data_IF_245542562332
#
_entry.id   IF_245542562332
#
_cell.length_a   1.000
_cell.length_b   1.000
_cell.length_c   1.000
_cell.angle_alpha   90.00
_cell.angle_beta   90.00
_cell.angle_gamma   90.00
#
_symmetry.space_group_name_H-M   'P 1'
#
loop_
_entity.id
_entity.type
_entity.pdbx_description
1 polymer ?
#
# COMPACT_ATOMS: atom_id res chain seq x y z
N UNK A 1 0.77 -8.66 -19.42
CA UNK A 1 1.57 -9.07 -20.54
C UNK A 1 2.51 -7.67 -19.99
N UNK A 2 4.08 -8.83 -20.03
CA UNK A 2 5.26 -8.33 -19.42
C UNK A 2 6.13 -7.70 -20.56
N UNK A 3 6.81 -6.24 -20.38
CA UNK A 3 7.21 -5.71 -21.46
C UNK A 3 8.80 -6.07 -20.85
N UNK A 4 9.35 -6.52 -21.70
CA UNK A 4 11.17 -6.55 -21.42
C UNK A 4 11.54 -5.01 -22.31
N UNK A 5 12.39 -4.70 -21.65
CA UNK A 5 13.58 -3.44 -22.14
C UNK A 5 14.41 -3.79 -21.78
N UNK A 6 15.28 -4.51 -22.77
CA UNK A 6 16.66 -5.09 -23.23
C UNK A 6 17.62 -3.70 -23.53
N UNK A 7 18.51 -3.53 -22.67
CA UNK A 7 19.58 -2.25 -22.90
C UNK A 7 20.76 -2.88 -22.95
N UNK A 8 21.50 -3.28 -23.70
CA UNK A 8 22.92 -3.53 -24.17
C UNK A 8 22.74 -5.30 -24.91
N UNK A 9 23.57 -4.83 -26.03
CA UNK A 9 23.80 -6.40 -26.62
C UNK A 9 25.40 -6.52 -26.97
N UNK A 10 26.26 -6.48 -25.95
CA UNK A 10 27.49 -6.34 -26.63
C UNK A 10 28.43 -7.02 -25.11
N UNK A 11 27.75 -7.49 -24.14
CA UNK A 11 28.75 -7.88 -23.23
C UNK A 11 28.00 -9.01 -22.61
N UNK A 12 28.58 -10.46 -22.28
CA UNK A 12 27.27 -11.65 -21.98
C UNK A 12 26.49 -11.56 -20.22
N UNK A 13 26.27 -9.85 -19.89
CA UNK A 13 25.76 -9.92 -18.92
C UNK A 13 24.57 -9.85 -18.88
N UNK A 14 23.66 -10.43 -19.61
CA UNK A 14 22.30 -9.85 -19.30
C UNK A 14 21.39 -9.17 -17.73
N UNK A 15 21.45 -8.15 -17.29
CA UNK A 15 21.13 -7.21 -16.25
C UNK A 15 19.70 -7.57 -16.54
N UNK A 16 18.70 -8.42 -16.12
CA UNK A 16 17.64 -8.15 -16.21
C UNK A 16 17.19 -7.80 -14.94
N UNK A 17 16.40 -6.44 -14.76
CA UNK A 17 15.68 -5.83 -13.84
C UNK A 17 14.84 -6.35 -13.51
N UNK A 18 14.25 -7.27 -11.82
CA UNK A 18 12.96 -7.93 -11.87
C UNK A 18 12.35 -6.56 -11.07
N UNK A 19 11.26 -5.74 -11.42
CA UNK A 19 10.03 -5.08 -10.82
C UNK A 19 9.43 -6.10 -9.97
N UNK A 20 9.81 -6.41 -9.12
CA UNK A 20 8.51 -6.96 -8.55
C UNK A 20 7.16 -5.75 -7.70
N UNK A 21 6.65 -5.93 -8.60
CA UNK A 21 5.42 -4.65 -7.89
C UNK A 21 4.52 -4.82 -6.89
N UNK A 22 5.08 -6.31 -6.36
CA UNK A 22 3.51 -6.86 -5.56
C UNK A 22 4.30 -6.51 -3.77
N UNK A 23 3.39 -5.46 -3.88
CA UNK A 23 3.33 -4.64 -2.80
C UNK A 23 3.13 -6.36 -1.24
N UNK A 24 2.05 -6.97 -1.66
CA UNK A 24 1.94 -7.95 -0.71
C UNK A 24 2.82 -8.91 -1.48
N UNK A 25 3.27 -9.72 -0.06
CA UNK A 25 4.65 -10.97 0.00
C UNK A 25 4.25 -12.32 0.44
N UNK A 26 3.45 -12.31 1.26
CA UNK A 26 2.80 -13.74 2.33
C UNK A 26 1.26 -13.49 2.86
N UNK A 27 0.97 -14.71 2.76
CA UNK A 27 -0.47 -15.32 3.24
C UNK A 27 -1.08 -13.99 3.73
N UNK A 28 -1.81 -13.36 2.25
CA UNK A 28 -2.29 -12.44 2.28
C UNK A 28 -3.92 -12.35 1.72
N UNK A 29 -4.82 -11.54 2.81
CA UNK A 29 -5.93 -11.90 3.17
C UNK A 29 -7.09 -10.50 2.52
N UNK A 30 -7.78 -10.74 0.76
CA UNK A 30 -8.34 -9.54 0.61
C UNK A 30 -9.61 -9.73 1.01
N UNK A 31 -10.36 -8.63 0.86
CA UNK A 31 -11.24 -8.28 1.11
C UNK A 31 -12.13 -6.61 0.23
N UNK A 32 -13.12 -6.86 -0.06
CA UNK A 32 -14.09 -5.84 -0.70
C UNK A 32 -14.68 -4.81 -0.16
N UNK A 33 -14.38 -3.57 -0.87
CA UNK A 33 -15.27 -2.55 -0.48
C UNK A 33 -15.49 -1.33 -1.54
N UNK A 34 -16.33 -0.57 -1.34
CA UNK A 34 -16.55 1.26 -2.00
C UNK A 34 -15.95 1.74 -1.35
N UNK A 35 -14.85 2.05 -2.25
CA UNK A 35 -14.01 3.76 -2.22
C UNK A 35 -14.72 4.41 -2.39
N UNK A 36 -14.84 5.77 -1.62
CA UNK A 36 -14.88 7.46 -1.78
C UNK A 36 -13.98 8.09 -1.50
N UNK A 37 -13.51 8.79 -2.98
CA UNK A 37 -12.59 10.09 -2.75
C UNK A 37 -13.39 11.01 -2.08
N UNK A 38 -13.34 11.73 -0.86
CA UNK A 38 -14.13 12.70 -0.08
C UNK A 38 -12.11 13.35 0.51
N UNK A 39 -11.81 13.70 -0.55
CA UNK A 39 -10.36 14.90 -0.37
C UNK A 39 -10.89 16.15 -1.06
N UNK A 40 -11.92 16.53 -1.18
CA UNK A 40 -11.92 17.95 -1.99
C UNK A 40 -11.91 18.10 -3.21
N UNK A 41 -11.06 17.33 -4.30
CA UNK A 41 -10.48 17.43 -5.30
C UNK A 41 -10.25 16.06 -6.03
N UNK A 42 -9.33 16.06 -6.88
CA UNK A 42 -9.18 14.91 -8.04
C UNK A 42 -7.88 14.53 -7.02
N UNK A 43 -8.14 12.89 -6.51
CA UNK A 43 -7.39 11.70 -5.77
C UNK A 43 -7.11 10.35 -6.96
N UNK A 44 -5.42 10.74 -6.70
CA UNK A 44 -5.17 9.42 -7.68
C UNK A 44 -5.00 7.84 -6.25
N UNK A 45 -5.90 7.08 -6.24
CA UNK A 45 -5.82 5.63 -6.00
C UNK A 45 -5.17 4.54 -6.17
N UNK A 46 -3.66 4.85 -5.40
CA UNK A 46 -2.55 3.50 -6.06
C UNK A 46 -2.77 2.05 -5.19
N UNK A 47 -1.86 1.53 -5.14
CA UNK A 47 -1.55 0.31 -4.39
C UNK A 47 -0.72 0.64 -3.59
N UNK A 48 -0.84 0.43 -1.90
CA UNK A 48 -0.05 0.81 -1.08
C UNK A 48 -0.71 1.69 -0.23
N UNK A 49 -1.51 2.03 -0.46
CA UNK A 49 -2.26 3.69 0.39
C UNK A 49 -3.37 2.75 1.51
N UNK A 50 -3.08 3.46 2.62
CA UNK A 50 -3.79 3.20 3.95
C UNK A 50 -5.42 3.61 3.42
N UNK A 51 -6.16 2.11 3.40
CA UNK A 51 -7.78 2.60 3.42
C UNK A 51 -8.52 2.78 4.83
N UNK A 52 -8.91 3.81 4.98
CA UNK A 52 -9.80 4.23 6.47
C UNK A 52 -11.20 3.27 6.00
N UNK A 53 -12.14 3.06 7.28
CA UNK A 53 -13.38 2.55 7.53
C UNK A 53 -14.15 4.17 6.91
N UNK A 54 -14.97 4.30 6.64
CA UNK A 54 -16.33 4.65 6.42
C UNK A 54 -17.15 4.17 7.70
N UNK A 55 -17.84 5.29 8.54
CA UNK A 55 -18.55 4.70 9.25
C UNK A 55 -20.24 5.24 8.75
N UNK A 56 -20.40 5.96 7.78
CA UNK A 56 -21.72 6.43 7.20
C UNK A 56 -21.92 5.27 6.29
N UNK A 57 -21.07 4.29 5.53
CA UNK A 57 -21.55 3.44 4.48
C UNK A 57 -20.89 2.34 5.34
N UNK A 58 -21.89 1.09 4.94
CA UNK A 58 -21.34 -0.21 5.60
C UNK A 58 -20.36 -0.74 4.57
N UNK A 59 -19.31 -0.78 4.91
CA UNK A 59 -18.39 -1.81 3.76
C UNK A 59 -17.59 -0.77 3.01
N UNK A 60 -18.09 1.06 3.37
CA UNK A 60 -17.11 2.37 2.61
C UNK A 60 -15.79 2.47 3.09
N UNK A 61 -14.93 3.03 2.23
CA UNK A 61 -13.40 3.09 3.04
C UNK A 61 -13.53 4.26 2.11
N UNK A 62 -12.45 5.08 2.54
CA UNK A 62 -11.60 6.45 3.01
C UNK A 62 -10.21 6.36 2.66
N UNK A 63 -10.02 7.71 1.72
CA UNK A 63 -8.13 7.39 2.02
C UNK A 63 -8.07 8.18 3.50
N UNK A 64 -6.93 7.49 3.91
CA UNK A 64 -5.81 8.06 5.18
C UNK A 64 -5.77 9.34 5.04
N UNK A 65 -5.70 9.82 5.75
CA UNK A 65 -5.25 11.06 6.35
C UNK A 65 -4.20 11.15 7.69
N UNK A 66 -3.24 11.96 7.74
CA UNK A 66 -2.73 12.80 9.19
C UNK A 66 -3.83 12.33 10.42
N UNK A 67 -5.35 12.71 10.06
CA UNK A 67 -6.09 13.07 11.29
C UNK A 67 -6.97 11.52 11.32
N UNK A 68 -6.90 10.75 10.40
CA UNK A 68 -7.64 9.56 10.32
C UNK A 68 -6.81 8.18 10.13
N UNK A 69 -5.25 7.92 10.18
CA UNK A 69 -4.85 6.70 9.89
C UNK A 69 -5.02 5.73 11.07
N UNK A 70 -5.48 6.18 12.11
CA UNK A 70 -5.36 5.64 13.31
C UNK A 70 -6.91 4.25 13.03
N UNK A 71 -7.73 4.46 12.38
CA UNK A 71 -8.95 3.97 11.88
C UNK A 71 -8.40 3.05 10.44
N UNK A 72 -7.68 3.31 10.03
CA UNK A 72 -7.04 1.69 9.21
C UNK A 72 -7.44 0.64 9.13
N UNK A 73 -7.85 0.03 8.29
CA UNK A 73 -8.57 -1.31 8.14
C UNK A 73 -8.26 -2.31 7.51
N UNK A 74 -6.73 -1.44 6.64
CA UNK A 74 -6.25 -2.42 5.41
C UNK A 74 -5.29 -1.79 4.47
N UNK A 75 -4.77 -2.19 3.61
CA UNK A 75 -3.60 -1.77 2.41
C UNK A 75 -4.61 -1.81 1.25
N UNK A 76 -4.77 -0.86 0.23
CA UNK A 76 -5.47 -0.57 -0.95
C UNK A 76 -4.55 -2.01 -2.09
N UNK A 77 -5.31 -3.08 -2.26
CA UNK A 77 -4.72 -3.69 -3.47
C UNK A 77 -5.10 -3.59 -5.20
N UNK A 78 -4.51 -2.68 -5.70
CA UNK A 78 -5.27 -2.05 -6.91
C UNK A 78 -4.13 -2.56 -7.88
N UNK A 79 -4.33 -3.03 -9.13
CA UNK A 79 -3.49 -3.46 -10.19
C UNK A 79 -3.01 -2.26 -10.60
N UNK A 80 -3.96 -1.30 -11.60
CA UNK A 80 -3.27 0.40 -11.93
C UNK A 80 -4.13 0.88 -11.40
N UNK A 81 -3.10 2.37 -11.03
CA UNK A 81 -3.54 4.16 -10.58
C UNK A 81 -4.85 4.38 -11.13
N UNK A 82 -5.53 4.55 -10.42
CA UNK A 82 -7.12 5.23 -10.46
C UNK A 82 -7.23 6.49 -10.17
N UNK A 83 -7.44 7.89 -10.84
CA UNK A 83 -7.70 8.97 -10.51
C UNK A 83 -9.32 9.41 -10.36
N UNK A 84 -9.58 9.28 -9.32
CA UNK A 84 -11.40 9.67 -9.02
C UNK A 84 -11.48 11.45 -8.60
N UNK A 85 -12.33 11.87 -9.03
CA UNK A 85 -13.35 12.81 -9.09
C UNK A 85 -13.43 13.03 -7.54
N UNK A 86 -13.53 14.31 -7.03
CA UNK A 86 -14.30 14.64 -5.54
C UNK A 86 -15.53 14.25 -5.67
N UNK A 87 -15.56 13.12 -4.30
CA UNK A 87 -17.50 12.42 -4.32
C UNK A 87 -17.25 10.72 -4.95
N UNK A 88 -16.45 10.57 -6.10
CA UNK A 88 -16.81 9.84 -7.12
C UNK A 88 -16.12 8.37 -5.69
N UNK A 89 -16.98 7.40 -6.64
CA UNK A 89 -16.65 5.81 -5.91
C UNK A 89 -16.08 5.15 -6.97
N UNK A 90 -15.27 4.01 -6.31
CA UNK A 90 -14.96 2.79 -6.85
C UNK A 90 -14.85 1.54 -6.26
N UNK A 91 -15.00 0.22 -6.59
CA UNK A 91 -15.26 -0.88 -5.98
C UNK A 91 -13.60 -1.23 -5.73
N UNK A 92 -12.92 -1.46 -5.11
CA UNK A 92 -11.89 -2.10 -4.37
C UNK A 92 -11.41 -3.18 -3.60
N UNK A 93 -10.39 -3.91 -3.83
CA UNK A 93 -10.14 -4.84 -3.03
C UNK A 93 -8.92 -4.43 -2.06
N UNK A 94 -8.64 -4.70 -0.55
CA UNK A 94 -7.78 -4.28 0.53
C UNK A 94 -7.19 -5.49 0.91
N UNK A 95 -6.27 -5.47 1.58
CA UNK A 95 -5.87 -6.58 2.66
C UNK A 95 -5.80 -6.33 4.09
N UNK A 96 -6.20 -7.26 4.63
CA UNK A 96 -6.79 -6.97 5.75
C UNK A 96 -5.33 -7.65 6.39
N UNK A 97 -4.74 -8.56 6.05
CA UNK A 97 -3.83 -9.55 6.73
C UNK A 97 -2.51 -10.22 5.36
N UNK A 98 -1.54 -10.34 6.18
CA UNK A 98 -0.79 -10.91 5.75
C UNK A 98 0.72 -10.19 5.47
N UNK A 99 1.62 -10.36 4.83
CA UNK A 99 2.78 -9.87 5.29
C UNK A 99 3.44 -8.77 4.02
N UNK A 100 3.13 -7.36 4.34
CA UNK A 100 3.67 -6.16 3.00
C UNK A 100 4.98 -5.78 3.17
N UNK A 101 5.29 -5.04 1.95
CA UNK A 101 6.32 -4.61 1.87
C UNK A 101 6.32 -3.07 2.35
N UNK A 102 6.57 -3.06 3.12
CA UNK A 102 6.79 -1.54 4.08
C UNK A 102 7.18 -0.54 3.61
N UNK A 103 8.04 -0.80 2.41
CA UNK A 103 9.00 0.28 1.55
C UNK A 103 8.34 0.64 0.69
N UNK A 104 6.96 -0.12 0.23
CA UNK A 104 5.67 0.24 -0.97
C UNK A 104 4.44 0.61 -0.41
N UNK A 105 4.34 1.02 0.72
CA UNK A 105 2.84 1.67 1.43
C UNK A 105 3.44 3.22 0.41
N UNK A 106 2.29 3.50 0.94
CA UNK A 106 2.28 5.14 0.83
C UNK A 106 1.13 5.37 1.51
N UNK A 107 2.05 6.29 2.58
CA UNK A 107 1.74 6.91 3.77
C UNK A 107 0.93 8.61 3.65
N UNK A 108 -0.03 8.70 4.10
CA UNK A 108 -0.35 10.28 3.85
C UNK A 108 0.53 10.87 4.75
N UNK A 109 0.89 12.34 3.75
CA UNK A 109 2.07 13.38 4.11
C UNK A 109 1.75 13.64 5.71
N UNK A 110 3.34 13.69 6.00
CA UNK A 110 3.43 14.10 7.28
C UNK A 110 3.46 12.80 8.48
N UNK A 111 2.80 11.80 7.55
CA UNK A 111 2.65 10.35 8.82
C UNK A 111 3.84 9.24 8.00
N UNK A 112 4.51 8.88 9.02
CA UNK A 112 5.39 7.59 9.12
C UNK A 112 4.88 6.47 10.12
N UNK A 113 5.91 4.72 9.83
CA UNK A 113 5.29 3.87 10.52
C UNK A 113 5.71 4.06 11.89
N UNK A 114 6.21 5.24 12.44
CA UNK A 114 6.43 5.61 14.00
C UNK A 114 5.56 6.74 14.49
N UNK A 115 4.75 7.08 13.71
CA UNK A 115 3.64 8.29 13.87
C UNK A 115 2.72 7.28 15.01
N UNK A 116 2.49 8.20 15.90
CA UNK A 116 1.72 7.87 16.81
C UNK A 116 0.56 8.56 16.64
N UNK A 117 -0.68 8.00 16.64
CA UNK A 117 -2.08 9.15 16.92
C UNK A 117 -2.29 10.19 18.24
N UNK A 118 -3.08 10.73 18.11
CA UNK A 118 -3.18 11.72 19.44
C UNK A 118 -4.10 11.02 20.12
N UNK A 119 -3.47 10.78 21.37
CA UNK A 119 -3.98 10.28 22.61
C UNK A 119 -4.02 8.60 22.40
N UNK A 120 -3.12 7.56 21.35
CA UNK A 120 -3.01 6.21 21.12
C UNK A 120 -1.54 6.53 22.14
N UNK A 121 -0.66 5.18 22.15
CA UNK A 121 0.28 4.78 22.58
C UNK A 121 0.55 3.51 21.43
N UNK A 122 0.27 3.37 20.63
CA UNK A 122 0.56 2.65 19.33
C UNK A 122 0.72 3.39 18.39
N UNK A 123 2.41 2.67 17.63
CA UNK A 123 2.64 3.29 16.30
C UNK A 123 1.75 3.28 14.93
N UNK A 124 1.68 3.95 14.33
CA UNK A 124 1.11 3.12 12.98
C UNK A 124 1.60 1.89 12.31
N UNK A 125 2.94 1.47 12.92
CA UNK A 125 3.48 0.18 12.29
C UNK A 125 2.83 -1.06 13.67
N UNK A 126 2.63 -0.52 14.96
CA UNK A 126 1.99 -1.31 15.76
C UNK A 126 0.89 -1.88 15.49
N UNK A 127 -0.25 -0.81 15.09
CA UNK A 127 -1.57 -0.83 14.69
C UNK A 127 -1.72 -1.62 13.34
N UNK A 128 -0.79 -1.51 12.26
CA UNK A 128 -0.59 -2.72 11.44
C UNK A 128 -0.50 -3.93 11.94
N UNK A 129 0.26 -4.11 12.24
CA UNK A 129 0.84 -5.23 13.15
C UNK A 129 -0.62 -5.71 13.79
N UNK A 130 -1.44 -5.23 14.41
CA UNK A 130 -2.37 -5.57 15.31
C UNK A 130 -3.15 -5.95 14.38
N UNK A 131 -3.41 -5.50 12.94
CA UNK A 131 -4.50 -5.86 12.30
C UNK A 131 -4.09 -7.32 11.38
N UNK A 132 -2.94 -7.73 11.63
CA UNK A 132 -2.12 -9.18 10.93
C UNK A 132 -1.40 -8.56 9.79
N UNK A 133 -1.10 -6.94 9.50
CA UNK A 133 -0.60 -6.93 8.45
C UNK A 133 1.53 -6.61 8.79
N UNK A 134 1.83 -7.68 8.79
CA UNK A 134 3.43 -7.62 8.43
C UNK A 134 4.35 -6.93 8.19
N UNK A 135 4.49 -6.25 8.44
CA UNK A 135 5.35 -5.22 7.87
C UNK A 135 7.06 -5.49 7.61
N UNK A 136 7.19 -6.16 5.97
CA UNK A 136 8.38 -6.49 5.69
C UNK A 136 9.57 -5.35 5.41
N UNK A 137 10.15 -4.84 6.38
CA UNK A 137 11.34 -3.86 6.06
C UNK A 137 12.65 -4.39 5.35
N UNK A 138 12.82 -5.31 5.58
CA UNK A 138 13.89 -6.01 4.95
C UNK A 138 14.06 -5.61 3.65
N UNK A 139 15.11 -4.98 2.86
CA UNK A 139 15.89 -4.94 1.32
C UNK A 139 16.62 -6.13 0.92
N UNK A 140 15.80 -7.26 0.82
CA UNK A 140 17.04 -8.38 0.25
C UNK A 140 17.52 -7.58 -0.71
N UNK A 141 18.36 -7.27 -0.53
CA UNK A 141 19.74 -6.84 -1.85
C UNK A 141 19.78 -8.33 -1.67
N UNK A 142 19.52 -9.06 -2.99
CA UNK A 142 20.18 -9.94 -3.34
C UNK A 142 22.07 -9.82 -3.81
N UNK A 143 22.66 -8.55 -2.91
CA UNK A 143 24.19 -8.40 -3.46
C UNK A 143 24.96 -9.48 -3.19
N UNK A 144 24.92 -10.82 -4.16
CA UNK A 144 26.61 -11.53 -4.39
C UNK A 144 27.29 -10.96 -4.77
N UNK A 145 28.02 -10.54 -3.49
CA UNK A 145 29.72 -10.13 -3.87
C UNK A 145 29.63 -11.70 -3.63
N UNK A 146 30.26 -12.28 -5.00
CA UNK A 146 30.80 -13.56 -5.52
C UNK A 146 32.76 -12.91 -5.48
N UNK A 147 33.76 -13.02 -4.64
CA UNK A 147 35.12 -12.31 -4.52
C UNK A 147 35.57 -13.30 -4.66
#
# INVERSE_FOLDING_TARGET
MQTINQRNATRNQSTADFEVKRIFIFDNRFERGVFKNTTGGSFTLQAGMLVVRDTAVTGGLLPATALNFQDAIGIAAMEEDVVLANNETVNIMYGTKGTVDGLKLVLPATVTLNSVATGDTKTLGDLLNGLGLHLDLTTVENTKFDN
#
